data_IF_214642940369
#
_entry.id   IF_214642940369
#
_cell.length_a   1.000
_cell.length_b   1.000
_cell.length_c   1.000
_cell.angle_alpha   90.00
_cell.angle_beta   90.00
_cell.angle_gamma   90.00
#
_symmetry.space_group_name_H-M   'P 1'
#
loop_
_entity.id
_entity.type
_entity.pdbx_description
1 polymer ?
#
# COMPACT_ATOMS: atom_id res chain seq x y z
N UNK A 1 -5.22 -1.08 -19.36
CA UNK A 1 -6.18 -1.53 -18.76
C UNK A 1 -5.99 -2.77 -17.47
N UNK A 2 -5.37 -2.28 -16.81
CA UNK A 2 -5.28 -4.23 -15.78
C UNK A 2 -5.81 -4.61 -15.34
N UNK A 3 -6.74 -5.93 -15.41
CA UNK A 3 -7.47 -6.70 -14.97
C UNK A 3 -6.63 -7.17 -13.65
N UNK A 4 -6.99 -6.45 -12.44
CA UNK A 4 -6.85 -6.88 -11.12
C UNK A 4 -7.35 -8.16 -11.27
N UNK A 5 -6.81 -9.03 -11.14
CA UNK A 5 -7.33 -10.57 -11.16
C UNK A 5 -8.06 -10.90 -9.96
N UNK A 6 -9.56 -11.28 -10.35
CA UNK A 6 -10.43 -11.47 -8.48
C UNK A 6 -9.64 -12.06 -7.36
N UNK A 7 -8.46 -12.91 -7.64
CA UNK A 7 -7.86 -13.71 -6.72
C UNK A 7 -6.77 -12.27 -5.59
N UNK A 8 -6.42 -11.32 -6.40
CA UNK A 8 -5.84 -10.11 -6.13
C UNK A 8 -6.60 -9.37 -5.48
N UNK A 9 -8.20 -9.23 -5.70
CA UNK A 9 -9.07 -8.49 -5.21
C UNK A 9 -9.23 -9.14 -3.51
N UNK A 10 -9.43 -10.69 -4.04
CA UNK A 10 -9.40 -11.27 -2.56
C UNK A 10 -8.76 -11.27 -1.56
N UNK A 11 -7.39 -11.41 -1.65
CA UNK A 11 -5.85 -11.12 -0.99
C UNK A 11 -5.52 -9.93 -0.62
N UNK A 12 -6.24 -8.62 -1.08
CA UNK A 12 -6.33 -7.43 -0.73
C UNK A 12 -7.47 -6.92 0.46
N UNK A 13 -8.46 -7.83 0.71
CA UNK A 13 -9.55 -7.94 1.78
C UNK A 13 -8.48 -8.90 2.70
N UNK A 14 -7.96 -9.46 2.79
CA UNK A 14 -6.89 -10.03 3.92
C UNK A 14 -5.90 -9.16 4.22
N UNK A 15 -5.70 -7.97 3.91
CA UNK A 15 -4.96 -7.44 4.62
C UNK A 15 -5.63 -5.97 5.04
N UNK A 16 -5.24 -5.57 6.42
CA UNK A 16 -5.66 -4.54 7.14
C UNK A 16 -5.03 -3.05 7.01
N UNK A 17 -5.73 -1.97 6.89
CA UNK A 17 -5.07 -0.98 7.27
C UNK A 17 -5.09 -0.21 8.35
N UNK A 18 -4.06 -0.50 8.79
CA UNK A 18 -3.90 0.33 10.29
C UNK A 18 -3.51 2.22 10.10
N UNK A 19 -4.26 2.91 10.24
CA UNK A 19 -4.13 4.34 10.18
C UNK A 19 -2.92 4.63 11.71
N UNK A 20 -1.53 4.95 11.05
CA UNK A 20 -0.75 5.57 11.83
C UNK A 20 -0.64 7.12 12.16
N UNK A 21 -0.93 7.73 11.31
CA UNK A 21 -1.03 9.55 11.13
C UNK A 21 -1.79 9.86 10.35
N UNK A 22 -2.52 11.32 10.16
CA UNK A 22 -3.52 11.19 9.21
C UNK A 22 -3.19 11.00 7.73
N UNK A 23 -2.25 11.12 7.70
CA UNK A 23 -1.63 10.93 6.24
C UNK A 23 -1.47 9.24 5.61
N UNK A 24 -0.64 8.93 6.74
CA UNK A 24 -0.09 7.81 6.61
C UNK A 24 -1.04 6.00 7.92
N UNK A 25 -0.81 4.63 6.51
CA UNK A 25 -1.42 3.76 6.97
C UNK A 25 -0.83 2.89 7.05
N UNK A 26 -0.52 2.02 8.02
CA UNK A 26 0.23 0.46 7.75
C UNK A 26 -0.39 -0.52 7.53
N UNK A 27 -0.51 -1.21 6.37
CA UNK A 27 -0.49 -1.99 5.27
C UNK A 27 -0.11 -3.67 6.42
N UNK A 28 -0.93 -4.30 6.63
CA UNK A 28 -0.61 -5.54 7.78
C UNK A 28 -1.50 -6.74 6.71
N UNK A 29 -0.55 -7.82 6.78
CA UNK A 29 -1.33 -8.98 6.09
C UNK A 29 -2.15 -9.76 7.23
N UNK A 30 -3.04 -10.65 6.86
CA UNK A 30 -4.42 -11.32 7.63
C UNK A 30 -3.19 -12.20 8.93
N UNK A 31 -1.37 -12.43 8.37
CA UNK A 31 -0.69 -13.22 9.28
C UNK A 31 -0.25 -11.99 10.48
N UNK A 32 -0.94 -10.80 10.46
CA UNK A 32 -0.05 -9.79 11.54
C UNK A 32 0.72 -9.32 10.96
N UNK A 33 1.50 -9.56 9.61
CA UNK A 33 3.05 -8.91 9.16
C UNK A 33 2.98 -7.84 8.35
N UNK A 34 3.63 -6.42 8.51
CA UNK A 34 3.50 -5.56 7.86
C UNK A 34 4.52 -5.60 6.82
N UNK A 35 3.32 -6.04 5.87
CA UNK A 35 4.27 -5.44 4.06
C UNK A 35 4.12 -4.18 3.78
N UNK A 36 4.13 -2.98 4.45
CA UNK A 36 4.59 -1.63 3.92
C UNK A 36 3.69 -0.73 5.06
N UNK A 37 3.86 0.29 3.54
CA UNK A 37 3.04 1.76 4.21
C UNK A 37 2.19 2.19 2.94
N UNK A 38 1.31 3.23 3.42
CA UNK A 38 -0.04 4.47 2.54
C UNK A 38 0.56 5.13 2.60
N UNK A 39 1.24 6.13 2.29
CA UNK A 39 1.11 8.00 2.66
C UNK A 39 0.16 8.57 1.43
N UNK A 40 -0.82 9.34 2.32
CA UNK A 40 -1.64 10.09 1.52
C UNK A 40 -1.41 10.98 1.71
N UNK A 41 -1.04 11.40 -0.18
CA UNK A 41 -0.39 12.87 -0.63
C UNK A 41 -1.35 13.86 -1.03
N UNK A 42 -2.56 13.53 -0.87
CA UNK A 42 -3.00 14.25 -1.60
C UNK A 42 -3.91 15.39 -0.46
N UNK A 43 -3.74 16.66 -1.21
CA UNK A 43 -4.46 18.10 -0.62
C UNK A 43 -5.47 18.89 -2.05
N UNK A 44 -6.64 18.89 -1.17
CA UNK A 44 -7.73 19.22 -1.96
C UNK A 44 -8.07 18.79 -3.36
N UNK A 45 -7.40 18.73 -4.27
CA UNK A 45 -8.12 18.45 -5.72
C UNK A 45 -7.94 16.60 -6.64
N UNK A 46 -7.34 15.78 -5.58
CA UNK A 46 -6.98 14.48 -5.61
C UNK A 46 -6.37 13.90 -4.54
N UNK A 47 -7.02 12.93 -3.75
CA UNK A 47 -6.29 11.97 -3.29
C UNK A 47 -5.65 11.06 -3.70
N UNK A 48 -4.22 10.68 -3.24
CA UNK A 48 -2.98 10.29 -4.13
C UNK A 48 -2.41 9.32 -3.23
N UNK A 49 -2.30 8.11 -3.15
CA UNK A 49 -1.86 6.85 -2.09
C UNK A 49 -0.63 6.75 -2.41
N UNK A 50 0.64 6.72 -1.92
CA UNK A 50 2.03 6.37 -2.03
C UNK A 50 2.23 5.27 -1.49
N UNK A 51 2.54 3.99 -2.28
CA UNK A 51 3.04 3.11 -1.44
C UNK A 51 4.50 3.18 -1.29
N UNK A 52 4.91 2.89 0.06
CA UNK A 52 6.65 2.47 0.68
C UNK A 52 6.64 1.14 1.31
N UNK A 53 7.54 0.66 0.42
CA UNK A 53 8.00 -0.76 1.15
C UNK A 53 9.62 -0.47 2.32
N UNK A 54 9.21 -0.77 3.46
CA UNK A 54 10.72 -0.96 4.22
C UNK A 54 11.68 -1.95 3.53
N UNK A 55 12.74 -1.22 3.22
CA UNK A 55 13.98 -2.44 2.48
C UNK A 55 15.13 -2.07 3.59
N UNK A 56 15.15 -3.03 4.44
CA UNK A 56 16.42 -3.56 5.49
C UNK A 56 17.73 -3.46 4.33
N UNK A 57 17.70 -3.98 3.29
CA UNK A 57 18.29 -3.92 2.16
C UNK A 57 19.31 -2.52 1.91
N UNK A 58 17.82 -1.67 1.94
CA UNK A 58 18.46 -0.37 1.59
C UNK A 58 18.32 0.83 2.64
N UNK A 59 17.99 0.29 3.45
CA UNK A 59 18.14 0.79 5.26
C UNK A 59 17.19 1.99 5.40
N UNK A 60 16.20 1.78 4.43
CA UNK A 60 15.45 2.68 4.77
C UNK A 60 13.76 2.46 3.91
N UNK A 61 12.90 3.68 3.76
CA UNK A 61 11.37 3.25 3.03
C UNK A 61 11.89 3.59 1.56
N UNK A 62 11.44 2.25 0.57
CA UNK A 62 11.69 2.73 -1.07
C UNK A 62 10.20 3.18 -0.81
N UNK A 63 10.04 3.88 -2.06
CA UNK A 63 8.72 3.87 -2.66
C UNK A 63 8.18 2.94 -3.80
N UNK A 64 7.31 2.40 -3.60
CA UNK A 64 7.24 1.47 -5.20
C UNK A 64 6.23 2.20 -6.04
N UNK A 65 5.35 3.03 -5.42
CA UNK A 65 4.57 4.03 -6.40
C UNK A 65 3.60 4.95 -5.79
N UNK A 66 2.96 5.71 -6.78
CA UNK A 66 1.98 6.88 -6.31
C UNK A 66 0.69 5.97 -7.51
N UNK A 67 -0.26 6.31 -6.78
CA UNK A 67 -1.62 5.76 -7.04
C UNK A 67 -2.79 6.49 -6.71
N UNK A 68 -3.66 6.34 -7.43
CA UNK A 68 -5.01 7.33 -6.87
C UNK A 68 -6.33 6.36 -6.06
N UNK A 69 -5.78 5.41 -6.05
CA UNK A 69 -6.34 4.09 -5.53
C UNK A 69 -5.62 3.60 -4.37
N UNK A 70 -6.19 3.18 -3.14
CA UNK A 70 -5.82 2.95 -1.94
C UNK A 70 -5.38 1.22 -2.43
N UNK A 71 -6.35 -0.06 -3.17
CA UNK A 71 -6.28 -1.01 -3.50
C UNK A 71 -5.23 -1.38 -4.57
N UNK A 72 -4.85 -0.28 -5.10
CA UNK A 72 -3.66 -0.20 -6.29
C UNK A 72 -3.19 -0.04 -6.15
N UNK A 73 -2.23 0.28 -4.18
CA UNK A 73 -1.11 0.75 -3.75
C UNK A 73 -0.56 -0.36 -2.93
N UNK A 74 -1.78 -0.54 -2.59
CA UNK A 74 -1.54 -2.71 -1.50
C UNK A 74 -1.68 -3.21 -2.61
N UNK A 75 -1.81 -3.86 -4.09
CA UNK A 75 -1.49 -4.31 -4.75
C UNK A 75 -0.10 -4.36 -5.26
N UNK A 76 0.26 -2.86 -5.69
CA UNK A 76 1.28 -3.28 -5.96
C UNK A 76 2.58 -3.18 -4.90
N UNK A 77 2.08 -2.74 -3.33
CA UNK A 77 3.36 -3.60 -2.32
C UNK A 77 3.22 -4.75 -2.17
N UNK A 78 2.31 -5.41 -2.91
CA UNK A 78 2.03 -7.53 -2.83
C UNK A 78 2.59 -7.87 -3.96
N UNK A 79 2.52 -7.04 -5.15
CA UNK A 79 3.26 -8.24 -6.11
C UNK A 79 4.65 -7.58 -6.26
N UNK A 80 5.35 -6.28 -5.41
CA UNK A 80 6.74 -6.15 -5.49
C UNK A 80 7.75 -6.86 -4.41
N UNK A 81 7.12 -8.21 -4.13
CA UNK A 81 7.48 -8.87 -3.33
C UNK A 81 9.31 -9.31 -3.40
#
# INVERSE_FOLDING_TARGET
>A
MSTIAASTAHRLRAYRLVTVSDRVARVVDGSGRVIGHVARTGDGDGCRYRARRYRAAAGGFVDVGEFWRVEDAVAALHDSR
#
